data_IF_133055183563
#
_entry.id   IF_133055183563
#
_cell.length_a   1.000
_cell.length_b   1.000
_cell.length_c   1.000
_cell.angle_alpha   90.00
_cell.angle_beta   90.00
_cell.angle_gamma   90.00
#
_symmetry.space_group_name_H-M   'P 1'
#
loop_
_entity.id
_entity.type
_entity.pdbx_description
1 polymer ?
#
# COMPACT_ATOMS: atom_id res chain seq x y z
N UNK A 1 15.32 -9.67 -9.49
CA UNK A 1 14.22 -9.44 -9.38
C UNK A 1 13.58 -9.24 -10.56
N UNK A 2 12.70 -9.83 -10.84
CA UNK A 2 11.53 -9.75 -11.98
C UNK A 2 10.81 -8.68 -11.94
N UNK A 3 10.30 -7.23 -12.20
CA UNK A 3 9.33 -6.37 -11.84
C UNK A 3 7.76 -7.03 -12.23
N UNK A 4 7.83 -8.33 -13.26
CA UNK A 4 6.82 -8.30 -13.91
C UNK A 4 6.19 -9.79 -12.64
N UNK A 5 7.06 -10.40 -12.60
CA UNK A 5 6.24 -11.10 -11.44
C UNK A 5 5.95 -10.09 -10.12
N UNK A 6 6.82 -9.69 -10.07
CA UNK A 6 6.20 -8.71 -8.84
C UNK A 6 4.96 -7.93 -8.67
N UNK A 7 4.48 -7.68 -9.73
CA UNK A 7 3.58 -6.93 -10.97
C UNK A 7 2.26 -8.27 -10.55
N UNK A 8 2.55 -9.23 -10.86
CA UNK A 8 1.35 -10.52 -11.29
C UNK A 8 1.51 -10.89 -9.40
N UNK A 9 2.63 -11.15 -8.62
CA UNK A 9 2.38 -11.55 -7.22
C UNK A 9 3.40 -11.10 -6.96
N UNK A 10 3.17 -9.61 -6.25
CA UNK A 10 3.93 -9.19 -4.97
C UNK A 10 4.35 -9.92 -3.75
N UNK A 11 3.11 -10.43 -3.11
CA UNK A 11 3.58 -10.90 -2.26
C UNK A 11 4.38 -12.55 -2.27
N UNK A 12 4.72 -12.92 -3.26
CA UNK A 12 5.78 -14.62 -3.73
C UNK A 12 6.53 -13.62 -3.88
N UNK A 13 6.84 -12.28 -4.36
CA UNK A 13 8.33 -11.70 -4.67
C UNK A 13 9.12 -10.77 -3.54
N UNK A 14 8.24 -10.09 -2.26
CA UNK A 14 8.32 -8.93 -1.16
C UNK A 14 7.96 -10.07 0.10
N UNK A 15 8.79 -10.26 1.18
CA UNK A 15 7.56 -10.60 2.24
C UNK A 15 6.93 -9.73 2.94
N UNK A 16 7.06 -8.23 2.52
CA UNK A 16 5.82 -7.40 3.07
C UNK A 16 6.44 -6.26 1.98
N UNK A 17 5.02 -5.20 1.76
CA UNK A 17 4.48 -3.94 1.18
C UNK A 17 5.43 -2.96 1.85
N UNK A 18 6.25 -2.77 2.82
CA UNK A 18 7.18 -1.76 3.35
C UNK A 18 8.75 -2.37 2.79
N UNK A 19 8.78 -4.04 2.50
CA UNK A 19 9.85 -3.83 1.89
C UNK A 19 10.11 -3.57 0.41
N UNK A 20 8.81 -3.61 -0.70
CA UNK A 20 8.54 -2.89 -2.11
C UNK A 20 8.99 -1.27 -1.70
N UNK A 21 8.57 -0.57 -0.54
CA UNK A 21 8.65 0.59 -0.50
C UNK A 21 10.14 1.40 -0.85
N UNK A 22 10.65 0.27 0.11
CA UNK A 22 12.21 0.54 0.64
C UNK A 22 13.17 0.19 -0.34
N UNK A 23 12.76 -0.51 -1.59
CA UNK A 23 13.68 -1.29 -2.53
C UNK A 23 14.20 -0.29 -3.61
N UNK A 24 15.74 -0.26 -3.71
CA UNK A 24 16.06 0.38 -4.63
C UNK A 24 16.04 0.18 -6.39
N UNK A 25 15.67 -1.61 -6.21
CA UNK A 25 15.54 -2.16 -7.29
C UNK A 25 14.60 -1.69 -8.09
N UNK A 26 13.48 -0.73 -7.88
CA UNK A 26 12.09 -0.29 -8.86
C UNK A 26 12.09 1.27 -8.44
N UNK A 27 11.79 1.95 -9.30
CA UNK A 27 11.41 3.34 -10.22
C UNK A 27 10.00 3.52 -8.55
N UNK A 28 9.90 4.82 -8.15
CA UNK A 28 8.45 4.75 -7.55
C UNK A 28 7.27 4.32 -8.30
N UNK A 29 7.46 4.87 -9.58
CA UNK A 29 6.28 4.25 -10.47
C UNK A 29 5.30 2.96 -10.26
N UNK A 30 7.16 2.31 -10.58
CA UNK A 30 6.62 0.79 -10.57
C UNK A 30 6.80 0.29 -8.80
N UNK A 31 7.14 0.88 -8.17
CA UNK A 31 6.28 0.53 -6.94
C UNK A 31 5.28 0.73 -6.98
N UNK A 32 4.70 1.76 -6.98
CA UNK A 32 3.08 2.51 -6.59
C UNK A 32 2.06 1.41 -7.48
N UNK A 33 3.13 0.87 -8.82
CA UNK A 33 1.93 -0.38 -9.46
C UNK A 33 1.91 -1.75 -8.63
N UNK A 34 3.15 -1.62 -8.03
CA UNK A 34 3.46 -2.98 -7.43
C UNK A 34 2.06 -2.90 -5.74
N UNK A 35 2.27 -1.91 -5.33
CA UNK A 35 1.72 -1.95 -3.80
C UNK A 35 -0.02 -1.61 -4.26
N UNK A 36 -0.51 -1.10 -5.40
CA UNK A 36 -1.38 -1.01 -6.09
C UNK A 36 -2.06 -2.51 -6.02
N UNK A 37 -1.44 -3.38 -6.97
CA UNK A 37 -1.81 -5.02 -6.74
C UNK A 37 -2.04 -5.79 -5.60
N UNK A 38 -1.14 -5.04 -5.10
CA UNK A 38 -0.93 -5.96 -3.05
C UNK A 38 -2.19 -5.34 -2.61
N UNK A 39 -2.85 -4.31 -3.09
CA UNK A 39 -3.78 -3.83 -2.05
C UNK A 39 -4.86 -4.47 -2.31
N UNK A 40 -5.19 -4.72 -3.50
CA UNK A 40 -6.23 -6.05 -3.96
C UNK A 40 -6.43 -6.80 -3.35
N UNK A 41 -5.09 -7.48 -3.53
CA UNK A 41 -5.19 -9.09 -3.36
C UNK A 41 -5.31 -9.25 -1.33
N UNK A 42 -4.57 -8.24 -0.74
CA UNK A 42 -5.08 -7.83 0.82
C UNK A 42 -6.51 -7.74 1.13
N UNK A 43 -6.98 -6.95 0.27
CA UNK A 43 -8.54 -7.08 0.46
C UNK A 43 -9.43 -8.12 0.25
N UNK A 44 -8.72 -9.14 -0.59
CA UNK A 44 -9.48 -10.35 -0.92
C UNK A 44 -9.07 -11.33 0.23
N UNK A 45 -7.79 -11.26 0.35
CA UNK A 45 -7.30 -12.16 1.74
C UNK A 45 -8.27 -11.76 3.39
N UNK A 46 -8.45 -10.73 3.59
CA UNK A 46 -9.41 -10.19 4.68
C UNK A 46 -10.44 -10.52 4.25
N UNK A 47 -10.94 -11.13 3.54
CA UNK A 47 -12.80 -11.23 3.21
C UNK A 47 -12.74 -12.81 3.99
N UNK A 48 -11.27 -13.85 3.24
CA UNK A 48 -11.26 -14.95 4.08
C UNK A 48 -10.80 -14.99 5.56
N UNK A 49 -10.61 -14.10 6.03
CA UNK A 49 -9.85 -14.55 7.17
C UNK A 49 -10.55 -13.75 8.57
N UNK A 50 -12.15 -13.41 8.03
CA UNK A 50 -12.99 -12.38 9.16
C UNK A 50 -13.68 -13.40 9.81
N UNK A 51 -13.77 -14.25 9.75
CA UNK A 51 -14.02 -15.68 10.81
C UNK A 51 -13.04 -16.14 12.10
N UNK A 52 -12.00 -15.64 11.79
CA UNK A 52 -11.11 -16.02 13.08
C UNK A 52 -10.76 -15.00 13.93
N UNK A 53 -11.02 -14.95 14.89
CA UNK A 53 -11.15 -13.47 15.72
C UNK A 53 -9.59 -13.24 16.31
N UNK A 54 -9.33 -12.11 15.77
CA UNK A 54 -7.94 -11.97 16.81
C UNK A 54 -6.89 -11.85 16.12
N UNK A 55 -6.34 -10.33 15.42
CA UNK A 55 -5.00 -9.87 15.03
C UNK A 55 -4.78 -10.44 13.83
N UNK A 56 -6.23 -10.39 12.65
CA UNK A 56 -6.14 -10.71 11.14
C UNK A 56 -5.43 -9.52 10.18
N UNK A 57 -5.54 -9.89 9.01
CA UNK A 57 -4.94 -9.30 8.14
C UNK A 57 -5.43 -8.06 7.78
N UNK A 58 -5.83 -6.89 8.32
CA UNK A 58 -6.04 -5.60 8.16
C UNK A 58 -4.73 -4.68 8.60
N UNK A 59 -3.70 -5.20 9.13
CA UNK A 59 -2.45 -4.69 9.27
C UNK A 59 -1.63 -4.90 7.83
N UNK A 60 -1.99 -5.91 6.87
CA UNK A 60 -1.60 -5.60 5.64
C UNK A 60 -1.73 -4.68 4.80
N UNK A 61 -3.33 -4.34 4.72
CA UNK A 61 -3.54 -3.45 3.78
C UNK A 61 -2.98 -2.23 4.50
N UNK A 62 -3.10 -2.00 5.83
CA UNK A 62 -2.57 -0.70 6.28
C UNK A 62 -1.45 -0.71 6.02
N UNK A 63 -0.32 -1.59 6.12
CA UNK A 63 0.82 -1.58 5.44
C UNK A 63 1.21 -1.34 4.30
N UNK A 64 0.45 -1.33 3.24
CA UNK A 64 0.56 -1.27 1.75
C UNK A 64 -0.29 0.08 1.99
N UNK A 65 -0.85 0.67 2.12
CA UNK A 65 -1.62 1.88 2.25
C UNK A 65 -0.17 2.86 2.82
N UNK A 66 0.01 3.03 4.11
CA UNK A 66 1.67 3.35 4.40
C UNK A 66 2.78 3.29 3.78
N UNK A 67 3.16 1.99 2.57
CA UNK A 67 3.92 2.31 2.15
C UNK A 67 3.38 2.90 0.63
N UNK A 68 2.16 3.41 -0.01
CA UNK A 68 1.62 4.21 -0.68
C UNK A 68 1.92 5.58 -0.52
N UNK A 69 1.50 6.02 1.00
CA UNK A 69 1.74 7.29 1.45
C UNK A 69 3.16 7.69 1.21
N UNK A 70 3.85 7.06 1.90
CA UNK A 70 5.58 7.34 1.70
C UNK A 70 6.23 7.20 0.10
N UNK A 71 5.71 6.79 -0.63
CA UNK A 71 5.77 6.91 -1.79
C UNK A 71 5.19 8.50 -2.90
N UNK A 72 4.60 9.09 -2.28
CA UNK A 72 3.64 9.61 -2.24
C UNK A 72 2.35 9.45 -3.24
N UNK A 73 1.62 8.24 -3.65
CA UNK A 73 1.05 7.85 -4.22
C UNK A 73 -0.57 7.44 -2.97
N UNK A 74 -0.12 7.36 -1.60
CA UNK A 74 -1.01 7.25 -0.64
C UNK A 74 -2.14 8.50 -1.16
N UNK A 75 -3.27 8.69 -0.83
CA UNK A 75 -4.51 9.64 -1.09
C UNK A 75 -3.98 10.68 -0.68
N UNK A 76 -3.78 11.39 -1.54
CA UNK A 76 -2.88 12.63 -0.32
C UNK A 76 -4.07 13.44 0.47
N UNK A 77 -4.25 13.48 1.74
CA UNK A 77 -5.36 14.19 2.79
C UNK A 77 -4.30 15.70 2.37
N UNK A 78 -3.24 15.58 2.06
CA UNK A 78 -2.80 17.05 1.85
C UNK A 78 -3.45 17.56 0.73
N UNK A 79 -5.07 17.22 0.89
CA UNK A 79 -6.07 18.11 0.03
C UNK A 79 -6.70 19.46 1.26
N UNK A 80 -6.62 18.99 2.67
CA UNK A 80 -7.36 19.77 3.72
C UNK A 80 -5.77 21.18 3.80
N UNK A 81 -5.56 21.95 3.14
CA UNK A 81 -4.87 22.94 2.90
C UNK A 81 -6.00 23.88 3.47
N UNK A 82 -6.19 24.35 5.18
CA UNK A 82 -7.51 24.93 5.70
C UNK A 82 -7.37 26.79 5.12
N UNK A 83 -7.31 27.13 3.66
CA UNK A 83 -7.05 28.32 3.03
C UNK A 83 -8.86 29.09 3.66
N UNK A 84 -8.27 29.49 4.79
CA UNK A 84 -8.97 31.11 5.35
C UNK A 84 -10.55 30.88 5.81
N UNK A 85 -10.71 31.24 7.25
CA UNK A 85 -11.46 31.70 8.36
C UNK A 85 -11.01 32.07 9.15
N UNK A 86 -10.99 33.58 8.39
CA UNK A 86 -10.60 34.59 9.49
C UNK A 86 -10.75 35.66 8.50
N UNK A 87 -11.94 36.53 9.28
CA UNK A 87 -12.42 37.87 8.79
C UNK A 87 -13.73 37.93 8.11
N UNK A 88 -14.98 38.51 9.26
CA UNK A 88 -15.28 39.57 9.21
C UNK A 88 -16.37 39.55 10.20
#
# INVERSE_FOLDING_TARGET
MDFEQAKLNPSSVFDSPAAVATTQTLTTAEKIEVLRQWEYDARELQVAAEENMGEGPGELLDEVLAALNRLGAGVSTDQAAPTKQGGV
#
